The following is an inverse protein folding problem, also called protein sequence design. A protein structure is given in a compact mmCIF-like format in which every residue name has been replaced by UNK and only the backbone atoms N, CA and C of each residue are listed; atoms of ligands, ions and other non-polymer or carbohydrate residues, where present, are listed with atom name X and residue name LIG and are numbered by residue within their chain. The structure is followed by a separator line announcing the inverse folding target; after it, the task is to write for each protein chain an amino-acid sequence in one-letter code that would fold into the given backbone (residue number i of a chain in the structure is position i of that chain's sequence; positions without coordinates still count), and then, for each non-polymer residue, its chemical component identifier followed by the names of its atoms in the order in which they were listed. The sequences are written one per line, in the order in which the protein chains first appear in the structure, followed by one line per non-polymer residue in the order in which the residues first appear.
data_IF_378809816852
#
_entry.id   IF_378809816852
#
_cell.length_a   1.000
_cell.length_b   1.000
_cell.length_c   1.000
_cell.angle_alpha   90.00
_cell.angle_beta   90.00
_cell.angle_gamma   90.00
#
_symmetry.space_group_name_H-M   'P 1'
#
loop_
_entity.id
_entity.type
_entity.pdbx_description
1 polymer ?
#
# COMPACT_ATOMS: atom_id res chain seq x y z
N UNK A 1 1.47 12.82 6.59
CA UNK A 1 0.54 11.86 6.81
C UNK A 1 1.21 10.93 7.33
N UNK A 2 0.57 10.47 8.61
CA UNK A 2 0.35 9.34 9.31
C UNK A 2 -0.09 8.24 8.10
N UNK A 3 0.78 6.93 8.15
CA UNK A 3 0.49 6.10 7.31
C UNK A 3 1.20 4.84 8.13
N UNK A 4 0.16 3.68 8.20
CA UNK A 4 0.49 2.23 8.37
C UNK A 4 0.65 0.95 7.20
N UNK A 5 1.74 0.71 7.43
CA UNK A 5 2.35 -0.21 6.67
C UNK A 5 2.14 -1.83 6.72
N UNK A 6 1.46 -2.25 6.09
CA UNK A 6 0.92 -3.69 6.33
C UNK A 6 1.73 -4.82 5.14
N UNK A 7 2.75 -5.56 5.63
CA UNK A 7 3.42 -6.41 4.41
C UNK A 7 1.79 -8.01 4.12
N UNK A 8 2.17 -8.03 2.93
CA UNK A 8 1.50 -9.54 2.81
C UNK A 8 2.97 -11.01 2.92
N UNK A 9 2.19 -11.54 3.55
CA UNK A 9 2.90 -12.93 3.89
C UNK A 9 3.22 -13.77 2.68
N UNK A 10 1.53 -14.16 2.02
CA UNK A 10 1.74 -15.12 0.94
C UNK A 10 2.43 -14.41 -0.39
N UNK A 11 2.22 -12.78 -0.80
CA UNK A 11 2.93 -12.27 -2.00
C UNK A 11 4.13 -11.76 -1.15
N UNK A 12 5.12 -12.27 -1.62
CA UNK A 12 6.13 -10.83 -1.34
C UNK A 12 6.23 -9.90 -2.26
N UNK A 13 6.94 -8.78 -1.28
CA UNK A 13 7.03 -7.66 -2.19
C UNK A 13 5.97 -7.09 -2.58
N UNK A 14 5.00 -7.30 -1.50
CA UNK A 14 3.88 -6.56 -1.54
C UNK A 14 3.44 -5.74 -0.03
N UNK A 15 3.03 -4.60 0.14
CA UNK A 15 3.00 -3.89 0.87
C UNK A 15 1.58 -2.84 0.82
N UNK A 16 0.63 -2.83 1.69
CA UNK A 16 -0.41 -2.14 2.18
C UNK A 16 -0.35 -1.03 2.61
N UNK A 17 -0.76 0.14 2.27
CA UNK A 17 -0.91 1.42 2.92
C UNK A 17 -2.23 1.87 3.42
N UNK A 18 -2.24 2.62 4.58
CA UNK A 18 -3.49 2.87 4.94
C UNK A 18 -3.30 3.84 6.18
N UNK A 19 -4.52 4.85 6.03
CA UNK A 19 -4.42 6.18 6.95
C UNK A 19 -4.68 5.85 8.40
N UNK A 20 -5.31 4.57 8.36
CA UNK A 20 -5.89 4.09 9.91
C UNK A 20 -5.34 3.08 10.19
N UNK A 21 -4.79 2.35 11.64
CA UNK A 21 -4.45 1.41 12.06
C UNK A 21 -5.34 0.61 12.10
N UNK A 22 -5.29 -0.69 11.90
CA UNK A 22 -6.28 -1.84 11.32
C UNK A 22 -7.52 -1.56 11.07
N UNK A 23 -7.38 -0.81 10.23
CA UNK A 23 -8.56 -0.28 9.75
C UNK A 23 -8.85 -0.31 7.66
N UNK A 24 -9.18 -1.33 7.67
CA UNK A 24 -9.57 -1.90 6.34
C UNK A 24 -10.65 -1.70 5.42
N UNK A 25 -11.69 -1.02 5.99
CA UNK A 25 -12.88 -0.95 5.69
C UNK A 25 -12.90 -0.19 4.30
N UNK A 26 -11.68 0.55 3.35
CA UNK A 26 -11.93 1.23 2.54
C UNK A 26 -11.31 0.55 1.48
N UNK A 27 -10.64 -0.76 1.82
CA UNK A 27 -10.30 -1.64 1.35
C UNK A 27 -10.69 -2.50 0.91
N UNK A 28 -11.35 -3.21 -0.51
CA UNK A 28 -12.15 -3.79 -1.22
C UNK A 28 -12.00 -5.29 -0.69
N UNK A 29 -12.83 -6.04 -0.43
CA UNK A 29 -12.71 -7.42 0.01
C UNK A 29 -11.72 -8.17 -1.32
N UNK A 30 -11.94 -8.32 -2.52
CA UNK A 30 -11.30 -8.98 -3.63
C UNK A 30 -9.36 -8.14 -3.53
N UNK A 31 -8.99 -7.21 -2.72
CA UNK A 31 -7.82 -6.74 -2.41
C UNK A 31 -7.70 -7.37 -1.17
N UNK A 32 -8.19 -7.71 -0.10
CA UNK A 32 -8.21 -8.35 1.04
C UNK A 32 -7.86 -9.86 0.76
N UNK A 33 -8.71 -10.86 0.32
CA UNK A 33 -8.54 -11.75 -0.38
C UNK A 33 -7.38 -12.17 -1.14
N UNK A 34 -7.13 -11.21 -1.97
CA UNK A 34 -5.78 -11.63 -2.79
C UNK A 34 -4.19 -11.41 -1.88
N UNK A 35 -5.00 -10.24 -0.74
CA UNK A 35 -3.81 -10.06 0.25
C UNK A 35 -3.33 -11.24 0.93
N UNK A 36 -5.12 -11.86 1.19
CA UNK A 36 -5.05 -13.09 2.74
C UNK A 36 -4.27 -12.51 3.77
N UNK A 37 -3.31 -13.48 4.59
CA UNK A 37 -2.63 -12.91 5.71
C UNK A 37 -1.99 -11.61 5.42
N UNK A 38 -1.98 -10.39 6.02
CA UNK A 38 -1.04 -9.19 6.38
C UNK A 38 -0.96 -9.11 7.51
N UNK A 39 0.18 -8.71 7.51
CA UNK A 39 1.52 -8.26 9.13
C UNK A 39 1.63 -7.18 9.08
N UNK A 40 1.11 -6.43 9.98
CA UNK A 40 1.94 -5.11 10.50
C UNK A 40 3.09 -5.07 10.43
N UNK A 41 3.73 -4.46 9.52
CA UNK A 41 5.01 -4.15 8.89
C UNK A 41 5.72 -2.83 10.35
N UNK A 42 5.52 -2.25 9.54
CA UNK A 42 5.86 -0.53 10.58
C UNK A 42 5.27 0.66 10.23
N UNK A 43 4.70 1.93 10.86
CA UNK A 43 4.17 3.23 10.14
C UNK A 43 5.21 3.90 10.57
N UNK A 44 5.50 5.45 9.65
CA UNK A 44 5.71 6.50 9.61
C UNK A 44 5.26 7.46 9.13
N UNK A 45 5.51 8.65 9.47
CA UNK A 45 4.64 9.98 8.96
C UNK A 45 5.60 9.92 7.32
N UNK A 46 4.56 10.41 6.65
CA UNK A 46 4.88 10.05 5.23
C UNK A 46 4.43 11.79 4.66
N UNK A 47 5.72 12.32 4.31
CA UNK A 47 6.00 13.73 3.66
C UNK A 47 6.34 13.41 2.27
N UNK A 48 5.98 14.98 1.41
CA UNK A 48 6.25 14.64 0.08
C UNK A 48 7.75 14.40 -0.15
N UNK A 49 8.25 15.18 0.80
CA UNK A 49 10.26 14.96 0.47
C UNK A 49 10.41 13.77 0.83
N UNK A 50 9.87 12.52 1.27
CA UNK A 50 9.81 11.16 1.54
C UNK A 50 10.12 10.23 0.14
N UNK A 51 11.26 9.43 -0.40
CA UNK A 51 11.53 8.61 -1.12
C UNK A 51 11.36 7.44 -0.36
N UNK A 52 10.25 6.99 -0.98
CA UNK A 52 9.65 5.41 -0.99
C UNK A 52 10.42 4.47 -2.08
N UNK A 53 11.20 3.53 -2.02
CA UNK A 53 12.03 2.77 -2.92
C UNK A 53 10.92 1.98 -4.35
N UNK A 54 9.82 2.44 -4.30
CA UNK A 54 8.81 1.86 -5.12
C UNK A 54 8.12 2.62 -5.49
N UNK A 55 7.84 3.69 -4.65
CA UNK A 55 6.33 4.68 -5.10
C UNK A 55 7.32 6.17 -4.59
N UNK A 56 6.31 7.17 -5.41
CA UNK A 56 6.35 8.51 -5.23
C UNK A 56 5.54 9.15 -4.13
N UNK A 57 6.33 9.44 -2.47
CA UNK A 57 5.39 9.91 -1.96
C UNK A 57 3.86 10.80 -2.10
N UNK A 58 4.50 11.53 -3.30
CA UNK A 58 2.87 11.99 -3.20
C UNK A 58 1.65 11.40 -4.01
N UNK A 59 2.35 10.46 -4.94
CA UNK A 59 1.53 9.58 -5.28
C UNK A 59 0.59 8.71 -4.32
N UNK A 60 1.17 7.89 -3.59
CA UNK A 60 0.80 7.80 -2.29
C UNK A 60 -0.34 8.36 -1.48
N UNK A 61 -0.09 9.62 -0.94
CA UNK A 61 -0.55 10.88 0.03
C UNK A 61 -2.12 10.72 -1.31
N UNK A 62 -1.58 10.91 -2.58
CA UNK A 62 -3.11 11.46 -2.97
C UNK A 62 -4.27 9.94 -3.04
N UNK A 63 -3.70 8.78 -3.23
CA UNK A 63 -3.97 7.57 -3.65
C UNK A 63 -4.85 7.46 -2.39
N UNK A 64 -4.26 7.69 -1.02
CA UNK A 64 -5.36 7.01 0.28
C UNK A 64 -6.02 8.39 0.62
N UNK A 65 -5.75 9.30 0.09
CA UNK A 65 -7.01 10.60 0.18
C UNK A 65 -8.36 10.18 -0.61
N UNK A 66 -8.21 9.88 -1.89
CA UNK A 66 -9.11 9.81 -2.89
C UNK A 66 -9.61 8.53 -3.09
N UNK A 67 -9.11 7.24 -2.43
CA UNK A 67 -9.37 5.63 -2.62
C UNK A 67 -9.22 5.11 -0.90
N UNK A 68 -8.95 5.72 -0.06
CA UNK A 68 -8.55 5.31 1.09
C UNK A 68 -7.37 4.26 1.95
N UNK A 69 -6.50 4.32 0.53
CA UNK A 69 -6.07 3.19 0.58
C UNK A 69 -4.84 2.92 -0.65
N UNK A 70 -3.46 2.67 -0.15
CA UNK A 70 -2.44 2.49 -1.55
C UNK A 70 -1.86 1.40 -1.73
N UNK A 71 -1.87 0.21 -2.37
CA UNK A 71 -1.38 -0.81 -2.86
C UNK A 71 0.09 -0.85 -3.32
N UNK A 72 0.69 -1.06 -2.85
CA UNK A 72 2.25 -1.28 -3.58
C UNK A 72 2.52 -2.24 -3.62
N UNK A 73 2.69 -2.75 -5.14
CA UNK A 73 2.97 -4.63 -6.08
C UNK A 73 4.59 -4.05 -6.15
N UNK A 74 4.73 -5.27 -5.99
CA UNK A 74 6.20 -5.62 -7.20
C UNK A 74 6.18 -5.38 -8.06
N UNK A 75 6.79 -4.06 -8.59
CA UNK A 75 6.92 -3.70 -9.89
C UNK A 75 7.89 -4.94 -11.03
N UNK A 76 7.13 -5.84 -11.44
CA UNK A 76 7.38 -6.47 -12.51
C UNK A 76 6.70 -5.37 -13.43
N UNK A 77 7.99 -4.84 -14.37
CA UNK A 77 7.88 -4.07 -15.30
C UNK A 77 6.53 -5.38 -16.33
N UNK A 78 5.49 -5.01 -15.98
CA UNK A 78 4.40 -5.32 -17.34
C UNK A 78 4.65 -3.97 -18.28
N UNK A 79 6.04 -4.84 -19.02
CA UNK A 79 5.73 -4.36 -20.40
C UNK A 79 5.04 -6.01 -21.12
N UNK A 80 3.64 -5.20 -21.72
CA UNK A 80 2.70 -5.87 -22.21
C UNK A 80 1.39 -6.69 -21.69
N UNK A 81 0.59 -6.11 -21.27
CA UNK A 81 -0.84 -6.59 -21.62
C UNK A 81 -1.24 -5.91 -23.37
N UNK A 82 -1.08 -7.00 -23.70
CA UNK A 82 -1.59 -6.56 -25.40
C UNK A 82 -2.89 -6.25 -25.51
#
# INVERSE_FOLDING_TARGET
MHVYIYRCKHRKETFLYIPEKDNFEEVPDSLLGMLGETAFSFDFDLDDSKKLIRAAAPEVIRNIQENGYFLQLPLVKDEKSH
#
